data_IF_053573992805
#
_entry.id   IF_053573992805
#
_cell.length_a   1.000
_cell.length_b   1.000
_cell.length_c   1.000
_cell.angle_alpha   90.00
_cell.angle_beta   90.00
_cell.angle_gamma   90.00
#
_symmetry.space_group_name_H-M   'P 1'
#
loop_
_entity.id
_entity.type
_entity.pdbx_description
1 polymer ?
#
# COMPACT_ATOMS: atom_id res chain seq x y z
N UNK A 1 7.16 -9.56 -31.74
CA UNK A 1 6.88 -10.28 -31.15
C UNK A 1 6.89 -10.56 -29.91
N UNK A 2 5.57 -9.95 -28.98
CA UNK A 2 6.31 -9.73 -27.58
C UNK A 2 5.74 -10.50 -27.01
N UNK A 3 6.14 -12.10 -26.46
CA UNK A 3 5.47 -12.99 -25.62
C UNK A 3 5.05 -12.81 -24.42
N UNK A 4 3.48 -13.17 -23.74
CA UNK A 4 3.14 -12.94 -23.23
C UNK A 4 4.13 -13.26 -21.50
N UNK A 5 4.65 -11.62 -21.08
CA UNK A 5 5.15 -11.83 -19.62
C UNK A 5 4.17 -12.30 -18.29
N UNK A 6 5.12 -13.58 -18.21
CA UNK A 6 3.63 -14.47 -17.22
C UNK A 6 3.54 -13.61 -15.82
N UNK A 7 2.33 -13.60 -15.59
CA UNK A 7 1.97 -12.84 -13.89
C UNK A 7 2.22 -13.83 -12.81
N UNK A 8 3.54 -14.53 -12.95
CA UNK A 8 4.05 -15.02 -12.21
C UNK A 8 4.51 -13.89 -10.73
N UNK A 9 4.72 -13.00 -11.03
CA UNK A 9 5.45 -12.17 -9.99
C UNK A 9 4.48 -11.75 -8.83
N UNK A 10 3.16 -11.72 -9.22
CA UNK A 10 2.26 -11.41 -7.91
C UNK A 10 1.87 -12.33 -7.67
N UNK A 11 1.59 -13.77 -7.67
CA UNK A 11 1.53 -15.51 -6.86
C UNK A 11 2.85 -15.26 -5.88
N UNK A 12 4.12 -14.84 -6.14
CA UNK A 12 5.15 -15.14 -5.13
C UNK A 12 4.77 -14.24 -4.05
N UNK A 13 4.62 -13.30 -4.34
CA UNK A 13 4.13 -12.17 -3.60
C UNK A 13 3.22 -12.73 -2.21
N UNK A 14 2.03 -13.39 -3.18
CA UNK A 14 1.09 -13.90 -2.14
C UNK A 14 1.37 -15.34 -1.49
N UNK A 15 2.89 -15.81 -1.84
CA UNK A 15 2.81 -17.40 -1.31
C UNK A 15 4.23 -16.69 -0.66
N UNK A 16 4.64 -16.11 0.10
CA UNK A 16 5.96 -15.82 0.60
C UNK A 16 6.21 -16.78 2.09
N UNK A 17 6.55 -17.68 1.48
CA UNK A 17 7.07 -19.02 2.78
C UNK A 17 8.44 -19.20 2.49
N UNK A 18 8.82 -19.83 3.42
CA UNK A 18 10.33 -20.14 3.78
C UNK A 18 11.75 -20.29 3.23
N UNK A 19 10.93 -20.97 1.94
CA UNK A 19 11.64 -21.16 1.01
C UNK A 19 11.65 -19.47 0.14
N UNK A 20 10.68 -19.10 -0.10
CA UNK A 20 11.14 -18.08 -1.11
C UNK A 20 11.87 -16.62 -0.06
N UNK A 21 11.35 -16.52 0.92
CA UNK A 21 12.76 -15.71 2.15
C UNK A 21 14.11 -16.12 1.53
N UNK A 22 14.74 -17.48 1.34
CA UNK A 22 15.92 -18.01 0.80
C UNK A 22 16.46 -17.35 -0.24
N UNK A 23 15.38 -17.65 -1.11
CA UNK A 23 15.55 -16.97 -2.31
C UNK A 23 16.09 -15.62 -2.42
N UNK A 24 14.92 -14.89 -1.39
CA UNK A 24 14.81 -13.43 -1.85
C UNK A 24 16.35 -12.96 -1.09
N UNK A 25 17.30 -14.12 0.11
CA UNK A 25 18.23 -13.52 0.88
C UNK A 25 19.49 -13.66 -0.01
N UNK A 26 18.96 -15.05 -1.20
CA UNK A 26 20.06 -15.14 -2.10
C UNK A 26 20.11 -14.19 -3.50
N UNK A 27 19.17 -13.47 -3.55
CA UNK A 27 19.09 -12.09 -5.28
C UNK A 27 20.12 -10.90 -4.04
N UNK A 28 19.41 -10.78 -3.07
CA UNK A 28 19.89 -9.81 -2.04
C UNK A 28 21.33 -9.56 -2.03
N UNK A 29 21.87 -11.24 -1.79
CA UNK A 29 23.62 -11.19 -1.30
C UNK A 29 24.08 -11.13 -2.76
N UNK A 30 23.27 -11.79 -3.97
CA UNK A 30 23.83 -11.23 -5.54
C UNK A 30 23.70 -9.91 -5.98
N UNK A 31 22.73 -8.72 -5.45
CA UNK A 31 22.89 -7.82 -5.45
C UNK A 31 23.96 -6.58 -4.92
N UNK A 32 23.68 -6.96 -3.75
CA UNK A 32 24.67 -6.04 -2.33
C UNK A 32 26.10 -6.84 -2.17
N UNK A 33 26.21 -8.41 -2.36
CA UNK A 33 27.21 -9.29 -2.11
C UNK A 33 27.91 -8.91 -0.52
N UNK A 34 28.87 -8.64 0.04
CA UNK A 34 29.65 -8.34 1.10
C UNK A 34 29.26 -6.81 1.87
N UNK A 35 28.63 -6.00 1.08
CA UNK A 35 28.18 -5.02 1.68
C UNK A 35 26.67 -5.02 2.38
N UNK A 36 25.82 -5.91 1.74
CA UNK A 36 24.81 -6.52 2.45
C UNK A 36 24.70 -6.00 4.91
N UNK A 37 25.90 -6.57 5.29
CA UNK A 37 25.77 -6.11 6.86
C UNK A 37 26.17 -4.89 6.93
N UNK A 38 27.14 -3.92 5.66
CA UNK A 38 27.53 -2.51 6.43
C UNK A 38 25.89 -1.77 5.94
N UNK A 39 25.38 -2.06 5.10
CA UNK A 39 24.01 -1.74 4.42
C UNK A 39 22.75 -1.73 5.54
N UNK A 40 22.96 -2.82 6.22
CA UNK A 40 22.44 -3.20 7.37
C UNK A 40 22.57 -2.14 8.92
N UNK A 41 23.54 -2.46 8.73
CA UNK A 41 24.48 -1.48 9.64
C UNK A 41 24.51 0.38 9.47
N UNK A 42 24.31 0.62 9.09
CA UNK A 42 23.95 1.86 8.31
C UNK A 42 22.29 2.38 8.58
N UNK A 43 21.70 1.02 7.91
CA UNK A 43 20.25 1.28 8.32
C UNK A 43 19.84 1.31 9.46
N UNK A 44 20.21 0.33 10.59
CA UNK A 44 20.40 0.37 11.90
C UNK A 44 20.84 1.72 12.56
N UNK A 45 21.72 2.83 12.17
CA UNK A 45 22.14 3.77 12.86
C UNK A 45 21.34 4.74 12.50
N UNK A 46 20.93 4.76 11.11
CA UNK A 46 19.85 5.51 10.73
C UNK A 46 18.63 5.35 11.26
N UNK A 47 18.10 4.21 11.69
CA UNK A 47 17.20 3.99 12.79
C UNK A 47 17.15 4.37 14.11
N UNK A 48 18.42 4.31 14.95
CA UNK A 48 19.07 4.85 16.54
C UNK A 48 18.82 6.17 16.48
N UNK A 49 19.49 6.83 15.19
CA UNK A 49 19.68 8.31 15.46
C UNK A 49 18.16 8.93 15.27
N UNK A 50 17.06 8.44 14.52
CA UNK A 50 15.62 8.76 14.17
C UNK A 50 14.50 8.70 15.49
N UNK A 51 15.33 7.40 16.24
CA UNK A 51 14.68 7.02 17.39
C UNK A 51 15.27 7.94 18.71
N UNK A 52 16.59 8.66 18.51
CA UNK A 52 17.27 9.49 19.32
C UNK A 52 16.67 10.89 19.16
N UNK A 53 16.60 11.01 17.59
CA UNK A 53 16.06 12.28 17.63
C UNK A 53 14.63 12.56 18.40
N UNK A 54 13.66 11.52 17.69
CA UNK A 54 11.90 11.93 18.33
C UNK A 54 11.85 11.54 19.76
N UNK A 55 13.19 10.70 20.51
CA UNK A 55 13.08 10.82 22.17
C UNK A 55 13.43 11.84 22.69
N UNK A 56 14.12 12.45 22.02
CA UNK A 56 15.03 14.29 22.34
C UNK A 56 13.31 15.31 22.16
N UNK A 57 13.06 15.70 20.55
CA UNK A 57 12.38 16.28 20.08
C UNK A 57 11.26 16.20 20.92
N UNK A 58 10.10 15.17 21.48
CA UNK A 58 9.15 14.70 22.81
C UNK A 58 9.92 15.42 24.07
N UNK A 59 11.13 15.27 24.67
CA UNK A 59 11.93 15.88 25.38
C UNK A 59 11.98 17.28 25.45
N UNK A 60 12.36 18.33 25.08
CA UNK A 60 12.25 19.38 24.22
C UNK A 60 10.84 20.29 24.14
N UNK A 61 10.28 19.38 23.53
CA UNK A 61 9.05 19.97 23.24
C UNK A 61 7.81 19.69 24.49
N UNK A 62 7.98 18.78 25.66
CA UNK A 62 7.63 18.70 26.37
C UNK A 62 8.20 19.94 27.18
N UNK A 63 9.00 19.95 27.75
CA UNK A 63 9.70 20.82 28.30
C UNK A 63 9.65 22.92 28.27
N UNK A 64 9.04 23.00 27.35
CA UNK A 64 8.74 24.17 26.66
C UNK A 64 7.25 24.34 26.26
N UNK A 65 6.12 23.04 26.58
CA UNK A 65 4.84 23.69 26.04
C UNK A 65 4.43 23.76 27.72
N UNK A 66 4.94 23.09 28.97
CA UNK A 66 4.28 23.39 30.23
C UNK A 66 3.18 22.53 30.34
N UNK A 67 2.35 21.62 29.23
CA UNK A 67 1.58 20.71 29.22
C UNK A 67 2.09 19.81 29.00
N UNK A 68 1.75 18.99 30.47
CA UNK A 68 2.41 17.28 30.60
C UNK A 68 1.59 16.26 29.70
N UNK A 69 1.97 16.75 28.85
CA UNK A 69 2.54 15.27 27.85
C UNK A 69 2.93 14.09 28.47
N UNK A 70 2.33 13.59 29.08
CA UNK A 70 2.91 12.60 30.19
C UNK A 70 3.71 10.83 29.51
N UNK A 71 4.81 11.15 29.16
CA UNK A 71 5.34 10.41 27.75
C UNK A 71 4.98 8.21 28.72
N UNK A 72 4.26 8.23 29.37
CA UNK A 72 4.04 6.87 30.50
C UNK A 72 3.06 6.06 29.41
N UNK A 73 2.26 7.63 28.45
CA UNK A 73 0.81 7.16 27.69
C UNK A 73 1.25 6.82 26.25
N UNK A 74 2.94 7.03 25.88
CA UNK A 74 2.92 7.11 24.64
C UNK A 74 3.42 5.70 24.23
N UNK A 75 2.89 4.62 24.60
CA UNK A 75 2.79 3.73 23.80
C UNK A 75 2.13 3.26 22.59
N UNK A 76 2.92 2.74 21.20
CA UNK A 76 2.11 3.30 20.18
C UNK A 76 0.78 2.93 19.83
N UNK A 77 0.23 2.18 20.73
CA UNK A 77 -0.81 1.60 20.84
C UNK A 77 -2.22 2.44 21.72
N UNK A 78 -1.31 3.29 23.01
CA UNK A 78 -2.25 4.43 23.92
C UNK A 78 -2.18 5.76 23.09
N UNK A 79 -1.29 6.15 22.42
CA UNK A 79 -1.02 7.21 21.60
C UNK A 79 -1.99 7.53 20.30
N UNK A 80 -2.05 6.18 19.61
CA UNK A 80 -3.37 6.06 18.33
C UNK A 80 -4.84 6.08 19.33
N UNK A 81 -4.46 5.23 20.35
CA UNK A 81 -6.15 5.36 20.86
C UNK A 81 -6.41 6.95 21.24
N UNK A 82 -5.52 7.31 21.73
CA UNK A 82 -5.72 8.92 22.79
C UNK A 82 -6.18 9.99 21.20
N UNK A 83 -5.27 9.99 20.11
CA UNK A 83 -5.16 11.05 19.27
C UNK A 83 -5.78 10.46 18.47
N UNK A 84 -6.92 8.99 17.50
CA UNK A 84 -7.43 8.36 17.01
C UNK A 84 -9.34 8.64 17.91
N UNK A 85 -9.13 8.49 18.95
CA UNK A 85 -10.44 8.16 20.17
C UNK A 85 -10.87 9.84 20.36
N UNK A 86 -10.25 10.75 19.78
CA UNK A 86 -10.70 12.05 20.37
C UNK A 86 -12.31 12.01 19.67
N UNK A 87 -12.91 12.27 20.03
CA UNK A 87 -14.36 12.07 20.02
C UNK A 87 -15.39 13.04 18.77
N UNK A 88 -14.39 13.59 18.37
CA UNK A 88 -14.72 14.35 17.18
C UNK A 88 -13.99 14.06 15.81
N UNK A 89 -13.44 13.30 15.42
CA UNK A 89 -12.30 12.65 14.79
C UNK A 89 -13.07 11.45 13.99
N UNK A 90 -13.29 10.40 15.10
CA UNK A 90 -13.95 9.18 14.92
C UNK A 90 -14.81 9.29 13.51
N UNK A 91 -15.37 10.18 13.24
CA UNK A 91 -17.01 10.13 12.15
C UNK A 91 -15.60 10.31 11.07
N UNK A 92 -15.42 11.48 10.87
CA UNK A 92 -14.03 12.04 10.36
C UNK A 92 -12.93 10.93 9.24
N UNK A 93 -12.77 10.50 10.23
CA UNK A 93 -11.92 9.10 9.99
C UNK A 93 -12.67 7.57 9.63
N UNK A 94 -13.62 7.94 10.47
CA UNK A 94 -13.99 5.89 10.24
C UNK A 94 -14.92 6.19 8.85
N UNK A 95 -14.89 6.94 7.81
CA UNK A 95 -16.20 7.25 6.72
C UNK A 95 -15.08 6.83 5.52
N UNK A 96 -13.42 7.38 5.27
CA UNK A 96 -12.79 6.86 4.71
C UNK A 96 -12.18 5.42 4.58
N UNK A 97 -11.87 5.15 6.09
CA UNK A 97 -11.15 3.77 5.89
C UNK A 97 -11.97 2.71 5.72
N UNK A 98 -13.87 3.22 6.28
CA UNK A 98 -14.64 2.15 5.82
C UNK A 98 -15.19 2.09 4.12
N UNK A 99 -15.33 3.11 3.92
CA UNK A 99 -15.24 3.07 2.39
C UNK A 99 -13.72 2.45 1.17
N UNK A 100 -12.58 3.05 2.21
CA UNK A 100 -11.82 2.17 1.73
C UNK A 100 -12.07 0.49 1.58
N UNK A 101 -12.25 0.03 2.38
CA UNK A 101 -11.91 -1.19 3.08
C UNK A 101 -13.40 -2.01 2.14
N UNK A 102 -14.06 -0.96 1.78
CA UNK A 102 -15.55 -1.68 0.97
C UNK A 102 -15.36 -1.50 -0.79
N UNK A 103 -14.16 -0.71 -0.75
CA UNK A 103 -14.02 -0.72 -2.54
C UNK A 103 -12.60 -2.36 -3.07
N UNK A 104 -11.85 -2.09 -1.47
CA UNK A 104 -10.87 -3.06 -2.08
C UNK A 104 -11.57 -4.37 -2.07
N UNK A 105 -12.83 -4.56 -0.92
CA UNK A 105 -13.56 -5.97 -0.48
C UNK A 105 -14.58 -5.95 -2.16
N UNK A 106 -14.99 -4.89 -2.64
CA UNK A 106 -15.64 -5.17 -3.89
C UNK A 106 -14.84 -5.35 -5.23
N UNK A 107 -13.77 -5.03 -5.32
CA UNK A 107 -12.94 -4.79 -5.93
C UNK A 107 -11.87 -6.81 -6.43
N UNK A 108 -11.77 -7.05 -4.89
CA UNK A 108 -11.31 -8.16 -4.55
C UNK A 108 -12.38 -8.96 -4.95
N UNK A 109 -13.54 -9.00 -5.01
CA UNK A 109 -14.68 -9.92 -4.84
C UNK A 109 -15.28 -9.87 -6.44
N UNK A 110 -15.03 -8.69 -7.24
CA UNK A 110 -15.21 -8.79 -9.17
C UNK A 110 -14.15 -9.56 -9.87
N UNK A 111 -12.66 -10.03 -8.92
CA UNK A 111 -11.39 -10.30 -9.32
C UNK A 111 -11.53 -11.95 -8.97
N UNK A 112 -12.09 -11.93 -8.18
CA UNK A 112 -12.61 -13.67 -7.58
C UNK A 112 -13.89 -14.04 -8.35
N UNK A 113 -14.26 -13.67 -8.89
CA UNK A 113 -15.61 -13.97 -9.55
C UNK A 113 -15.34 -13.85 -10.81
N UNK A 114 -14.65 -12.76 -11.39
CA UNK A 114 -14.03 -13.12 -12.98
C UNK A 114 -13.39 -14.46 -13.37
N UNK A 115 -12.38 -15.08 -11.69
CA UNK A 115 -11.50 -16.09 -11.64
C UNK A 115 -12.34 -17.22 -11.65
N UNK A 116 -13.63 -17.14 -10.94
CA UNK A 116 -14.52 -18.41 -10.99
C UNK A 116 -15.27 -18.49 -12.22
N UNK A 117 -15.79 -17.45 -12.90
CA UNK A 117 -16.20 -17.41 -13.88
C UNK A 117 -15.43 -17.70 -15.43
N UNK A 118 -15.53 -19.24 -15.78
CA UNK A 118 -14.56 -20.04 -16.75
C UNK A 118 -15.95 -19.94 -17.82
N UNK A 119 -16.10 -18.33 -18.23
CA UNK A 119 -16.84 -17.91 -19.25
C UNK A 119 -16.14 -17.34 -20.24
N UNK A 120 -15.78 -17.48 -21.84
CA UNK A 120 -15.02 -16.74 -22.83
C UNK A 120 -15.61 -15.28 -23.26
N UNK A 121 -15.01 -14.39 -22.97
CA UNK A 121 -15.32 -13.42 -22.89
C UNK A 121 -15.35 -12.98 -24.45
N UNK A 122 -16.51 -12.14 -24.41
CA UNK A 122 -17.64 -11.80 -25.98
C UNK A 122 -16.81 -10.50 -26.02
N UNK A 123 -15.89 -10.43 -27.32
CA UNK A 123 -15.28 -9.37 -27.96
C UNK A 123 -15.85 -7.93 -28.06
N UNK A 124 -15.36 -6.47 -27.31
CA UNK A 124 -16.15 -5.90 -27.55
C UNK A 124 -16.59 -5.14 -28.93
N UNK A 125 -17.76 -5.31 -29.13
CA UNK A 125 -18.60 -4.89 -30.51
C UNK A 125 -17.78 -3.39 -30.49
N UNK A 126 -17.43 -3.49 -31.77
CA UNK A 126 -16.90 -1.87 -32.67
C UNK A 126 -17.80 -1.59 -32.92
N UNK A 127 -17.70 -0.11 -33.00
CA UNK A 127 -18.80 1.01 -32.75
C UNK A 127 -19.07 0.74 -34.35
N UNK A 128 -19.65 0.58 -34.80
CA UNK A 128 -20.30 0.69 -36.28
C UNK A 128 -19.81 1.75 -37.28
N UNK A 129 -18.54 1.94 -38.25
CA UNK A 129 -18.53 2.95 -38.71
C UNK A 129 -19.73 4.27 -39.86
N UNK A 130 -19.74 4.49 -39.66
CA UNK A 130 -20.15 5.98 -40.49
C UNK A 130 -21.53 5.45 -41.43
N UNK A 131 -22.36 5.70 -41.02
CA UNK A 131 -23.93 5.85 -42.08
C UNK A 131 -23.67 7.23 -42.19
N UNK A 132 -23.07 7.71 -43.65
CA UNK A 132 -22.71 8.87 -44.23
C UNK A 132 -24.34 9.22 -44.52
N UNK A 133 -24.61 10.53 -43.49
CA UNK A 133 -25.52 11.13 -43.93
C UNK A 133 -25.59 11.59 -45.11
N UNK A 134 -26.47 11.67 -45.92
CA UNK A 134 -26.71 12.32 -47.36
C UNK A 134 -27.68 13.52 -47.39
N UNK A 135 -26.31 14.63 -47.19
CA UNK A 135 -26.44 15.83 -47.82
C UNK A 135 -26.89 16.39 -49.06
N UNK A 136 -28.41 15.81 -48.93
CA UNK A 136 -29.03 16.51 -50.35
C UNK A 136 -30.24 16.98 -49.87
N UNK A 137 -30.46 18.54 -50.47
CA UNK A 137 -31.64 19.38 -49.72
C UNK A 137 -30.98 20.38 -49.55
N UNK A 138 -30.43 21.46 -50.35
CA UNK A 138 -31.09 23.14 -50.44
C UNK A 138 -30.22 24.15 -51.10
N UNK A 139 -30.70 23.89 -52.43
CA UNK A 139 -30.71 25.26 -53.25
C UNK A 139 -31.35 24.70 -54.55
#
# INVERSE_FOLDING_TARGET
MGGPYPLYAYRVFENLNGWEFVGLLLIALLIFGEKLPKVIGDGLRMLRNLRAMATNATGDLSRELGTDISLEDLNPKTFVRKHLLSEDDEAALRRPIQSLYEDVRADAKQVRDSIDLNDPVAPPQQPSALTRSSYDDAT
#
